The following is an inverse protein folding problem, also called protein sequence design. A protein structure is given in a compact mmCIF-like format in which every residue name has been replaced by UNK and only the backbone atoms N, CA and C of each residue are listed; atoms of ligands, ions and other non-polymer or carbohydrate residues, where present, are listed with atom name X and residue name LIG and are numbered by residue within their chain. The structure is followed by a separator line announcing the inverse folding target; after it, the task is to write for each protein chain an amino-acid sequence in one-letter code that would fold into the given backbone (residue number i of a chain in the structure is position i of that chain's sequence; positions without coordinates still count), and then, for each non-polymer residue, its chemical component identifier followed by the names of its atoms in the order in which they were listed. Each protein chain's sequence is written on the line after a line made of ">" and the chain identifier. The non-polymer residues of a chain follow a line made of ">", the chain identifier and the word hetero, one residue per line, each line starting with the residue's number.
data_IF_493532146436
#
_entry.id   IF_493532146436
#
_cell.length_a   1.000
_cell.length_b   1.000
_cell.length_c   1.000
_cell.angle_alpha   90.00
_cell.angle_beta   90.00
_cell.angle_gamma   90.00
#
_symmetry.space_group_name_H-M   'P 1'
#
loop_
_entity.id
_entity.type
_entity.pdbx_description
1 polymer ?
#
# COMPACT_ATOMS: atom_id res chain seq x y z
N UNK A 1 -3.37 21.95 8.45
CA UNK A 1 -2.75 21.37 7.24
C UNK A 1 -3.87 20.46 7.20
N UNK A 2 -4.75 20.15 6.23
CA UNK A 2 -6.09 19.13 6.06
C UNK A 2 -4.79 18.21 5.20
N UNK A 3 -5.23 17.42 5.65
CA UNK A 3 -4.81 15.58 5.24
C UNK A 3 -5.40 15.05 4.51
N UNK A 4 -5.48 15.62 3.37
CA UNK A 4 -6.00 15.27 2.07
C UNK A 4 -5.47 14.38 0.91
N UNK A 5 -5.95 13.24 0.69
CA UNK A 5 -5.25 12.76 -0.67
C UNK A 5 -5.63 12.71 -2.00
N UNK A 6 -4.68 13.50 -2.74
CA UNK A 6 -5.29 14.10 -4.46
C UNK A 6 -5.69 12.59 -5.22
N UNK A 7 -5.69 10.90 -5.21
CA UNK A 7 -5.60 9.95 -5.13
C UNK A 7 -4.79 10.22 -6.80
N UNK A 8 -3.75 10.60 -6.65
CA UNK A 8 -2.87 10.50 -7.57
C UNK A 8 -1.99 9.36 -8.34
N UNK A 9 -2.15 8.22 -7.12
CA UNK A 9 -2.02 6.90 -7.19
C UNK A 9 -0.41 7.03 -7.32
N UNK A 10 0.64 8.14 -7.45
CA UNK A 10 1.86 7.48 -6.94
C UNK A 10 2.27 6.81 -5.86
N UNK A 11 1.63 6.84 -4.62
CA UNK A 11 2.07 6.01 -3.64
C UNK A 11 1.68 4.67 -4.28
N UNK A 12 0.85 3.87 -4.60
CA UNK A 12 0.47 2.86 -5.45
C UNK A 12 1.25 2.29 -6.43
N UNK A 13 2.30 3.13 -7.01
CA UNK A 13 3.41 2.70 -7.98
C UNK A 13 4.34 2.27 -7.29
N UNK A 14 4.93 3.43 -5.68
CA UNK A 14 6.33 3.35 -5.05
C UNK A 14 6.39 2.30 -4.35
N UNK A 15 5.70 1.87 -3.21
CA UNK A 15 5.68 1.29 -2.05
C UNK A 15 4.18 -0.24 -2.18
N UNK A 16 5.23 -1.12 -1.35
CA UNK A 16 4.36 -2.40 -1.09
C UNK A 16 3.81 -2.00 -0.07
N UNK A 17 2.60 -2.56 0.13
CA UNK A 17 1.71 -2.00 1.52
C UNK A 17 1.28 -3.55 2.17
N UNK A 18 1.92 -3.44 3.47
CA UNK A 18 1.57 -4.41 4.29
C UNK A 18 0.61 -4.28 5.08
N UNK A 19 -0.46 -5.48 5.16
CA UNK A 19 -1.71 -4.88 5.71
C UNK A 19 -1.38 -5.80 7.34
N UNK A 20 -2.46 -5.00 8.06
CA UNK A 20 -2.33 -5.50 9.84
C UNK A 20 -3.02 -6.97 9.96
N UNK A 21 -2.68 -7.85 10.70
CA UNK A 21 -3.12 -8.86 10.83
C UNK A 21 -5.00 -9.19 11.01
N UNK A 22 -5.63 -8.24 11.56
CA UNK A 22 -6.95 -8.40 11.25
C UNK A 22 -7.16 -8.27 9.63
N UNK A 23 -6.44 -7.04 9.16
CA UNK A 23 -7.05 -6.96 7.63
C UNK A 23 -6.72 -7.99 6.55
N UNK A 24 -5.57 -8.88 7.19
CA UNK A 24 -4.88 -10.09 6.24
C UNK A 24 -5.97 -11.20 6.64
N UNK A 25 -6.24 -11.43 7.79
CA UNK A 25 -7.35 -12.65 7.92
C UNK A 25 -9.01 -12.15 7.36
N UNK A 26 -9.27 -10.97 7.40
CA UNK A 26 -10.30 -10.37 6.77
C UNK A 26 -10.66 -10.87 5.60
N UNK A 27 -9.63 -11.30 4.36
CA UNK A 27 -9.51 -12.00 3.48
C UNK A 27 -10.30 -10.69 2.02
N UNK A 28 -10.27 -9.69 2.71
CA UNK A 28 -10.86 -8.06 1.70
C UNK A 28 -10.32 -7.91 1.04
N UNK A 29 -8.91 -8.36 1.27
CA UNK A 29 -7.67 -8.08 0.02
C UNK A 29 -7.18 -8.86 -0.82
N UNK A 30 -6.49 -8.67 -1.48
CA UNK A 30 -5.59 -9.58 -2.09
C UNK A 30 -4.03 -9.41 -1.98
N UNK A 31 -3.53 -10.86 -1.60
CA UNK A 31 -2.28 -10.51 -1.22
C UNK A 31 -1.29 -10.93 -2.37
N UNK A 32 -0.03 -11.40 -2.25
CA UNK A 32 0.95 -11.55 -3.26
C UNK A 32 0.80 -13.41 -3.45
N UNK A 33 0.41 -13.86 -2.14
CA UNK A 33 1.03 -14.89 -2.10
C UNK A 33 -0.30 -15.88 -2.59
N UNK A 34 -1.19 -15.24 -2.43
CA UNK A 34 -2.72 -15.48 -2.19
C UNK A 34 -3.14 -17.23 -3.03
N UNK A 35 -2.38 -17.16 -4.09
CA UNK A 35 -2.53 -18.05 -4.96
C UNK A 35 -1.57 -19.34 -4.71
N UNK A 36 -1.05 -19.82 -3.82
CA UNK A 36 -0.34 -20.68 -3.33
C UNK A 36 -1.16 -20.98 -1.38
N UNK A 37 -2.46 -20.14 -1.69
CA UNK A 37 -2.82 -20.50 -0.06
C UNK A 37 -2.76 -19.47 0.55
N UNK A 38 -3.74 -19.86 1.81
CA UNK A 38 -2.89 -18.59 3.16
C UNK A 38 -2.31 -18.93 3.79
N UNK A 39 -1.19 -18.19 4.42
CA UNK A 39 -0.14 -18.91 5.76
C UNK A 39 -1.42 -18.56 7.04
N UNK A 40 -1.39 -19.52 7.67
CA UNK A 40 -2.38 -19.50 9.36
C UNK A 40 -1.83 -18.60 9.95
N UNK A 41 -0.41 -18.72 10.17
CA UNK A 41 0.57 -17.68 11.34
C UNK A 41 0.75 -16.58 10.72
N UNK A 42 0.22 -15.17 11.40
CA UNK A 42 0.39 -13.98 10.53
C UNK A 42 2.00 -13.54 10.77
N UNK A 43 2.56 -14.69 12.16
CA UNK A 43 4.19 -13.83 12.36
C UNK A 43 4.91 -14.34 11.16
N UNK A 44 4.25 -15.57 10.48
CA UNK A 44 5.32 -16.21 9.21
C UNK A 44 4.80 -15.62 8.08
N UNK A 45 3.60 -15.07 7.70
CA UNK A 45 3.01 -14.32 6.53
C UNK A 45 3.82 -13.01 6.38
N UNK A 46 3.85 -12.23 7.86
CA UNK A 46 4.78 -11.00 7.64
C UNK A 46 6.35 -11.02 7.14
N UNK A 47 6.67 -11.88 8.31
CA UNK A 47 8.13 -12.53 7.57
C UNK A 47 8.66 -12.95 5.97
N UNK A 48 7.66 -13.92 5.95
CA UNK A 48 8.28 -13.74 4.09
C UNK A 48 7.21 -13.01 3.22
N UNK A 49 6.47 -11.49 3.63
CA UNK A 49 5.72 -11.19 2.92
C UNK A 49 3.97 -11.38 2.64
N UNK A 50 3.70 -12.09 2.78
CA UNK A 50 2.51 -12.72 2.47
C UNK A 50 1.60 -11.97 2.85
N UNK A 51 1.76 -10.89 3.84
CA UNK A 51 0.91 -10.04 4.21
C UNK A 51 1.14 -8.50 2.93
N UNK A 52 1.62 -8.41 2.36
CA UNK A 52 1.62 -7.51 1.58
C UNK A 52 1.25 -7.89 -0.09
N UNK A 53 -0.06 -6.59 0.13
CA UNK A 53 -0.95 -6.66 -1.33
C UNK A 53 -0.18 -7.01 -2.22
N UNK A 54 -0.76 -7.31 -3.40
CA UNK A 54 -0.77 -8.19 -4.86
C UNK A 54 -0.27 -7.18 -5.26
N UNK A 55 0.77 -7.50 -5.98
CA UNK A 55 1.40 -6.29 -7.33
C UNK A 55 1.26 -6.88 -8.84
N UNK A 56 0.71 -5.97 -9.69
CA UNK A 56 0.81 -5.93 -11.14
C UNK A 56 2.18 -6.39 -11.60
N UNK A 57 2.15 -7.18 -12.93
CA UNK A 57 3.19 -7.05 -13.86
C UNK A 57 3.53 -5.42 -14.40
N UNK A 58 4.47 -4.89 -13.35
CA UNK A 58 5.74 -3.80 -13.56
C UNK A 58 5.14 -3.09 -11.85
N UNK A 59 5.18 -4.27 -10.77
CA UNK A 59 5.57 -3.86 -9.82
C UNK A 59 4.88 -2.48 -8.96
N UNK A 60 3.18 -2.51 -9.70
CA UNK A 60 2.68 -1.19 -9.03
C UNK A 60 1.73 -2.15 -8.26
N UNK A 61 0.80 -1.87 -7.42
CA UNK A 61 -0.89 -2.39 -6.48
C UNK A 61 -1.54 -2.82 -7.47
N UNK A 62 -2.04 -3.78 -7.07
CA UNK A 62 -3.02 -4.36 -7.89
C UNK A 62 -4.27 -3.83 -8.34
N UNK A 63 -4.54 -2.80 -7.08
CA UNK A 63 -5.91 -1.80 -7.29
C UNK A 63 -5.73 -0.56 -7.53
N UNK A 64 -4.35 -0.17 -8.31
CA UNK A 64 -3.79 1.56 -8.95
C UNK A 64 -5.08 1.25 -10.36
N UNK A 65 -5.84 1.39 -10.64
CA UNK A 65 -6.65 1.74 -11.99
C UNK A 65 -7.00 2.96 -12.86
N UNK A 66 -6.55 2.99 -13.71
CA UNK A 66 -7.10 4.34 -14.18
C UNK A 66 -6.07 5.71 -13.18
N UNK A 67 -4.48 5.70 -12.72
CA UNK A 67 -4.16 6.17 -12.02
C UNK A 67 -4.74 6.78 -10.97
N UNK A 68 -5.37 5.99 -10.54
CA UNK A 68 -5.98 5.85 -8.89
C UNK A 68 -6.41 5.07 -8.04
N UNK A 69 -6.80 5.00 -6.91
CA UNK A 69 -6.43 3.25 -5.55
C UNK A 69 -8.42 3.53 -6.13
N UNK A 70 -8.27 2.08 -6.69
CA UNK A 70 -9.70 1.67 -7.30
C UNK A 70 -10.75 1.43 -5.28
N UNK A 71 -9.72 1.25 -4.53
CA UNK A 71 -10.02 0.76 -3.10
C UNK A 71 -10.13 2.18 -2.06
N UNK A 72 -10.31 3.39 -2.48
CA UNK A 72 -9.46 4.38 -1.80
C UNK A 72 -10.40 4.71 -0.53
N UNK A 73 -12.02 4.24 -0.66
CA UNK A 73 -12.59 4.53 0.95
C UNK A 73 -12.53 3.34 1.81
N UNK A 74 -11.78 2.46 1.28
CA UNK A 74 -11.51 0.92 2.26
C UNK A 74 -10.39 0.67 1.96
N UNK A 75 -9.66 1.19 1.69
CA UNK A 75 -8.02 1.07 1.78
C UNK A 75 -6.94 0.84 3.26
N UNK A 76 -6.17 0.00 3.08
CA UNK A 76 -5.59 -0.69 4.40
C UNK A 76 -4.97 0.62 5.49
N UNK A 77 -4.90 0.46 6.34
CA UNK A 77 -4.45 1.40 7.32
C UNK A 77 -3.54 2.10 7.05
N UNK A 78 -2.14 1.10 7.02
CA UNK A 78 -1.25 2.32 6.65
C UNK A 78 -1.52 3.53 5.45
N UNK A 79 -2.10 2.85 4.01
CA UNK A 79 -2.97 3.78 3.17
C UNK A 79 -3.67 4.62 3.89
N UNK A 80 -4.36 4.96 5.08
CA UNK A 80 -5.29 6.08 5.67
C UNK A 80 -5.05 6.53 6.49
N UNK A 81 -3.60 5.95 7.10
CA UNK A 81 -2.55 6.78 7.83
C UNK A 81 -1.57 7.95 7.21
N UNK A 82 -0.92 7.20 5.52
CA UNK A 82 -0.33 7.84 4.75
C UNK A 82 -0.48 9.19 4.30
N UNK A 83 -0.39 10.39 4.80
CA UNK A 83 -0.24 11.72 3.93
C UNK A 83 1.03 12.19 3.20
N UNK A 84 1.01 12.71 2.07
CA UNK A 84 2.00 13.48 1.26
C UNK A 84 2.84 14.60 2.43
N UNK A 85 1.64 14.91 3.28
CA UNK A 85 1.52 16.13 3.88
C UNK A 85 2.26 15.67 5.05
N UNK A 86 1.81 14.64 5.37
CA UNK A 86 2.44 14.20 6.91
C UNK A 86 4.12 14.60 7.24
N UNK A 87 3.97 15.08 8.93
CA UNK A 87 5.04 15.11 9.57
C UNK A 87 5.76 14.17 10.36
N UNK A 88 5.27 12.83 10.49
CA UNK A 88 5.49 11.49 11.10
C UNK A 88 6.48 11.51 10.23
N UNK A 89 7.79 10.83 11.15
CA UNK A 89 9.02 10.56 11.16
C UNK A 89 8.93 9.30 10.17
N UNK A 90 7.94 8.31 10.53
CA UNK A 90 7.79 7.06 9.49
C UNK A 90 8.31 7.00 8.22
N UNK A 91 7.13 8.08 7.94
CA UNK A 91 6.35 8.64 6.38
C UNK A 91 7.73 9.39 5.96
N UNK A 92 8.75 9.85 6.27
CA UNK A 92 9.73 10.75 5.98
C UNK A 92 10.46 9.84 4.34
N UNK A 93 11.03 8.82 4.42
CA UNK A 93 11.43 8.43 3.44
C UNK A 93 10.56 8.15 2.41
N UNK A 94 9.25 8.06 2.88
CA UNK A 94 8.17 8.05 1.42
C UNK A 94 7.84 8.97 0.67
N UNK A 95 7.86 9.96 1.39
CA UNK A 95 7.43 11.74 0.70
C UNK A 95 8.66 11.97 0.22
N UNK A 96 9.53 11.65 0.66
CA UNK A 96 11.33 12.28 -0.64
C UNK A 96 11.21 11.35 -1.60
N UNK A 97 10.83 10.01 -1.21
CA UNK A 97 10.19 9.21 -2.62
C UNK A 97 9.64 9.83 -3.72
N UNK A 98 8.23 10.20 -3.24
CA UNK A 98 6.93 10.82 -3.65
C UNK A 98 7.66 11.72 -4.31
N UNK A 99 8.34 13.11 -3.60
CA UNK A 99 8.15 14.04 -4.61
C UNK A 99 9.74 14.26 -5.26
N UNK A 100 10.64 13.15 -5.48
CA UNK A 100 11.74 12.99 -6.38
C UNK A 100 10.96 12.15 -7.17
N UNK A 101 9.60 11.74 -7.62
CA UNK A 101 8.99 10.94 -8.42
C UNK A 101 8.85 11.89 -9.61
N UNK A 102 7.53 13.01 -8.42
CA UNK A 102 7.06 14.12 -9.67
C UNK A 102 7.81 15.39 -10.28
N UNK A 103 8.52 15.61 -9.68
CA UNK A 103 10.05 16.10 -10.39
C UNK A 103 10.66 15.35 -11.56
N UNK A 104 10.53 14.39 -11.84
CA UNK A 104 10.84 13.27 -12.97
C UNK A 104 9.57 13.25 -14.06
N UNK A 105 8.75 13.70 -13.78
CA UNK A 105 7.50 13.41 -14.45
C UNK A 105 7.32 14.78 -15.42
#
# INVERSE_FOLDING_TARGET
>A
MIDKCSQCGLCCRLFLVNLTKEEYYSGKYKTLFEEFGLIGDFNKASVYGANILKQKAGGSCIYLKTKKCSIHKIRPQVCKEFFCTSKLTKFRKMIEQIEKKRTNL
#
